data_IF_520327794663
#
_entry.id   IF_520327794663
#
_cell.length_a   1.000
_cell.length_b   1.000
_cell.length_c   1.000
_cell.angle_alpha   90.00
_cell.angle_beta   90.00
_cell.angle_gamma   90.00
#
_symmetry.space_group_name_H-M   'P 1'
#
loop_
_entity.id
_entity.type
_entity.pdbx_description
1 polymer ?
#
# COMPACT_ATOMS: atom_id res chain seq x y z
N UNK A 1 -1.00 1.63 22.63
CA UNK A 1 -1.70 2.61 21.42
C UNK A 1 -2.69 3.77 21.88
N UNK A 2 -3.96 2.62 22.92
CA UNK A 2 -5.14 3.69 23.57
C UNK A 2 -4.74 4.81 24.50
N UNK A 3 -3.62 4.71 25.28
CA UNK A 3 -2.90 5.40 26.45
C UNK A 3 -2.84 6.98 25.35
N UNK A 4 -2.50 7.18 24.60
CA UNK A 4 -2.14 8.58 23.93
C UNK A 4 -2.82 9.33 23.58
N UNK A 5 -4.37 8.28 23.03
CA UNK A 5 -5.63 8.83 22.14
C UNK A 5 -6.49 9.84 23.33
N UNK A 6 -6.85 10.83 23.55
CA UNK A 6 -8.36 11.14 24.62
C UNK A 6 -9.58 10.56 23.61
N UNK A 7 -9.73 9.98 22.42
CA UNK A 7 -10.98 9.05 21.83
C UNK A 7 -10.89 8.25 21.08
N UNK A 8 -11.39 7.34 20.77
CA UNK A 8 -11.03 5.67 20.62
C UNK A 8 -10.76 6.50 19.01
N UNK A 9 -9.88 5.76 18.40
CA UNK A 9 -9.24 6.56 16.97
C UNK A 9 -9.97 5.12 16.07
N UNK A 10 -9.84 5.08 14.88
CA UNK A 10 -10.49 4.10 13.71
C UNK A 10 -9.44 4.43 12.69
N UNK A 11 -8.62 3.14 12.34
CA UNK A 11 -8.02 2.96 11.13
C UNK A 11 -8.78 2.06 10.17
N UNK A 12 -8.34 2.33 9.16
CA UNK A 12 -8.55 2.27 7.63
C UNK A 12 -7.31 1.18 7.02
N UNK A 13 -7.87 0.01 6.78
CA UNK A 13 -6.57 -1.01 6.80
C UNK A 13 -6.68 -1.79 5.08
N UNK A 14 -5.94 -0.64 4.14
CA UNK A 14 -5.79 -1.24 3.03
C UNK A 14 -5.16 -2.43 2.12
N UNK A 15 -6.61 -3.64 2.64
CA UNK A 15 -5.87 -4.79 1.93
C UNK A 15 -4.98 -5.60 0.01
N UNK A 16 -3.96 -5.66 -0.12
CA UNK A 16 -3.24 -5.62 -1.51
C UNK A 16 -2.62 -7.09 -1.39
N UNK A 17 -3.00 -7.91 -2.75
CA UNK A 17 -2.25 -8.94 -2.77
C UNK A 17 -0.81 -8.49 -3.07
N UNK A 18 -0.46 -10.01 -1.57
CA UNK A 18 1.39 -9.74 -1.78
C UNK A 18 2.38 -9.87 -2.49
N UNK A 19 1.87 -10.24 -3.77
CA UNK A 19 3.05 -10.78 -4.81
C UNK A 19 2.76 -9.17 -5.52
N UNK A 20 1.59 -8.47 -5.98
CA UNK A 20 1.53 -6.83 -5.99
C UNK A 20 2.10 -6.17 -5.17
N UNK A 21 1.85 -5.91 -4.10
CA UNK A 21 2.80 -5.71 -3.24
C UNK A 21 4.47 -5.94 -3.25
N UNK A 22 5.19 -7.15 -3.43
CA UNK A 22 6.42 -7.28 -3.61
C UNK A 22 7.19 -6.87 -4.98
N UNK A 23 5.70 -6.85 -6.13
CA UNK A 23 6.55 -6.37 -7.20
C UNK A 23 6.67 -4.51 -7.26
N UNK A 24 5.57 -4.23 -6.26
CA UNK A 24 5.93 -2.66 -5.99
C UNK A 24 7.52 -2.44 -5.60
N UNK A 25 7.53 -3.15 -4.37
CA UNK A 25 9.03 -2.96 -3.84
C UNK A 25 10.00 -3.25 -4.89
N UNK A 26 10.06 -4.16 -5.67
CA UNK A 26 11.33 -4.61 -7.16
C UNK A 26 11.15 -3.30 -8.08
N UNK A 27 10.27 -3.13 -7.79
CA UNK A 27 10.03 -1.57 -9.44
C UNK A 27 10.59 -0.46 -8.47
N UNK A 28 10.28 -0.35 -7.40
CA UNK A 28 11.25 0.57 -6.53
C UNK A 28 12.52 0.58 -6.28
N UNK A 29 13.10 -0.43 -5.77
CA UNK A 29 14.52 -0.63 -5.91
C UNK A 29 15.44 -0.58 -7.21
N UNK A 30 14.43 -1.25 -7.97
CA UNK A 30 15.53 -1.06 -9.51
C UNK A 30 15.40 0.32 -10.31
N UNK A 31 14.12 1.12 -9.61
CA UNK A 31 13.98 2.17 -10.70
C UNK A 31 14.71 3.26 -9.54
N UNK A 32 15.40 3.31 -8.23
CA UNK A 32 16.08 4.28 -7.23
C UNK A 32 17.09 3.50 -6.99
N UNK A 33 18.59 3.46 -7.53
CA UNK A 33 19.49 2.97 -7.49
C UNK A 33 19.86 3.36 -5.80
N UNK A 34 19.57 4.38 -4.90
CA UNK A 34 20.21 4.67 -3.82
C UNK A 34 18.99 4.53 -2.98
N UNK A 35 18.24 3.38 -3.43
CA UNK A 35 17.03 3.17 -2.68
C UNK A 35 17.82 2.48 -0.84
N UNK A 36 17.42 2.02 -0.19
CA UNK A 36 17.81 1.49 1.25
C UNK A 36 17.63 0.16 1.05
N UNK A 37 17.15 -0.58 0.06
CA UNK A 37 17.23 -1.99 -0.26
C UNK A 37 18.95 -2.19 -1.08
N UNK A 38 19.03 -0.95 -1.93
CA UNK A 38 20.66 -1.20 -2.45
C UNK A 38 21.92 -0.79 -1.74
N UNK A 39 21.59 -0.78 -0.70
CA UNK A 39 22.73 -0.36 0.06
C UNK A 39 23.45 -1.57 0.81
N UNK A 40 22.21 -2.69 1.06
CA UNK A 40 22.72 -4.02 1.32
C UNK A 40 23.37 -4.71 0.28
N UNK A 41 24.58 -5.22 0.55
CA UNK A 41 25.43 -6.20 -1.23
C UNK A 41 24.74 -7.29 -0.97
N UNK A 42 23.56 -7.62 -1.43
CA UNK A 42 22.39 -8.23 -2.04
C UNK A 42 22.60 -8.80 -3.49
N UNK A 43 22.75 -10.23 -3.84
CA UNK A 43 23.23 -10.30 -5.33
C UNK A 43 22.25 -10.16 -6.11
N UNK A 44 20.84 -10.64 -5.94
CA UNK A 44 19.88 -10.80 -6.53
C UNK A 44 18.33 -10.59 -6.25
N UNK A 45 17.32 -10.14 -6.57
CA UNK A 45 16.18 -10.05 -6.55
C UNK A 45 15.31 -10.98 -5.35
N UNK A 46 15.79 -12.03 -5.36
CA UNK A 46 15.46 -12.88 -4.33
C UNK A 46 15.60 -12.59 -3.13
N UNK A 47 17.35 -12.37 -3.11
CA UNK A 47 17.43 -11.72 -1.63
C UNK A 47 16.89 -10.32 -1.26
N UNK A 48 16.99 -9.60 -2.08
CA UNK A 48 16.14 -8.30 -1.70
C UNK A 48 14.79 -8.70 -1.59
N UNK A 49 14.08 -9.08 -2.31
CA UNK A 49 12.91 -9.34 -1.73
C UNK A 49 12.88 -10.52 -0.21
N UNK A 50 13.37 -11.26 0.33
CA UNK A 50 13.48 -11.77 1.25
C UNK A 50 13.85 -11.24 2.51
N UNK A 51 14.82 -10.35 2.03
CA UNK A 51 14.96 -8.77 3.40
C UNK A 51 13.71 -8.24 3.61
N UNK A 52 12.79 -8.01 2.58
CA UNK A 52 11.70 -7.18 2.79
C UNK A 52 10.69 -8.16 3.57
N UNK A 53 10.59 -9.13 3.44
CA UNK A 53 10.04 -9.95 3.92
C UNK A 53 10.54 -10.93 5.29
N UNK A 54 12.10 -10.43 5.86
CA UNK A 54 12.14 -11.04 7.07
C UNK A 54 11.72 -10.18 8.28
N UNK A 55 11.73 -11.46 9.54
CA UNK A 55 11.01 -10.67 10.74
C UNK A 55 11.02 -9.12 11.07
N UNK A 56 12.31 -8.74 10.64
CA UNK A 56 12.21 -7.03 10.85
C UNK A 56 12.26 -6.18 9.50
N UNK A 57 11.97 -6.89 8.16
CA UNK A 57 11.15 -6.55 7.23
C UNK A 57 10.11 -5.23 6.94
N UNK A 58 9.95 -4.36 6.13
CA UNK A 58 8.76 -3.61 5.91
C UNK A 58 7.51 -4.34 5.76
N UNK A 59 7.63 -5.32 5.43
CA UNK A 59 6.37 -5.99 4.68
C UNK A 59 5.86 -6.83 5.71
N UNK A 60 6.93 -7.58 6.21
CA UNK A 60 6.87 -8.53 7.28
C UNK A 60 5.89 -7.84 8.67
N UNK A 61 6.13 -6.71 9.08
CA UNK A 61 5.60 -5.86 9.83
C UNK A 61 4.26 -4.94 9.73
N UNK A 62 4.02 -4.85 8.49
CA UNK A 62 2.61 -4.55 8.02
C UNK A 62 1.83 -6.17 8.13
N UNK A 63 2.19 -7.38 7.38
CA UNK A 63 1.21 -8.24 8.03
C UNK A 63 1.30 -8.71 9.20
N UNK A 64 2.29 -8.40 10.64
CA UNK A 64 2.02 -8.97 11.81
C UNK A 64 1.28 -7.75 12.27
N UNK A 65 1.06 -6.31 11.67
CA UNK A 65 0.14 -5.77 12.21
C UNK A 65 -1.21 -5.82 11.93
N UNK A 66 -1.38 -6.10 10.42
CA UNK A 66 -2.55 -6.23 10.08
C UNK A 66 -3.19 -8.03 10.59
N UNK A 67 -3.10 -8.86 10.99
CA UNK A 67 -3.01 -9.94 11.47
C UNK A 67 -3.27 -9.57 13.29
N UNK A 68 -2.16 -8.05 13.84
CA UNK A 68 -2.91 -7.80 15.34
C UNK A 68 -3.94 -7.08 15.48
N UNK A 69 -4.50 -6.79 14.01
CA UNK A 69 -5.92 -5.46 13.86
C UNK A 69 -6.69 -6.17 13.98
N UNK A 70 -7.13 -7.73 13.71
CA UNK A 70 -7.84 -8.78 13.60
C UNK A 70 -8.87 -8.84 14.97
N UNK A 71 -7.82 -8.56 16.37
CA UNK A 71 -7.91 -8.68 17.79
C UNK A 71 -8.87 -7.12 18.28
N UNK A 72 -9.61 -6.13 16.85
CA UNK A 72 -9.95 -4.77 17.39
C UNK A 72 -10.67 -4.70 15.95
N UNK A 73 -11.83 -5.69 15.85
CA UNK A 73 -12.66 -5.31 14.78
C UNK A 73 -13.64 -3.82 14.59
N UNK A 74 -14.07 -2.98 16.07
CA UNK A 74 -14.52 -2.33 15.74
C UNK A 74 -13.87 -1.07 15.38
N UNK A 75 -12.64 -0.88 15.67
CA UNK A 75 -11.53 -0.29 15.30
C UNK A 75 -11.04 -0.34 13.95
N UNK A 76 -11.44 -1.22 13.34
CA UNK A 76 -10.20 -1.04 12.10
C UNK A 76 -11.52 -1.69 10.81
N UNK A 77 -11.61 -1.09 9.69
CA UNK A 77 -12.07 -1.13 8.41
C UNK A 77 -11.11 -1.41 7.86
N UNK A 78 -11.64 -3.21 6.81
CA UNK A 78 -10.77 -3.45 6.07
C UNK A 78 -11.19 -3.43 4.70
N UNK A 79 -10.37 -2.86 3.75
CA UNK A 79 -10.89 -2.44 2.60
C UNK A 79 -9.82 -3.23 1.53
N UNK A 80 -10.35 -3.69 0.08
CA UNK A 80 -9.52 -4.63 -0.63
C UNK A 80 -9.14 -3.42 -1.60
N UNK A 81 -8.19 -3.46 -1.99
CA UNK A 81 -7.45 -2.59 -2.84
C UNK A 81 -8.27 -2.82 -4.68
N UNK A 82 -8.13 -4.09 -4.94
CA UNK A 82 -9.01 -4.14 -6.09
C UNK A 82 -10.80 -3.82 -6.19
N UNK A 83 -11.33 -3.70 -4.75
CA UNK A 83 -12.48 -3.70 -4.90
C UNK A 83 -12.34 -1.47 -4.68
N UNK A 84 -11.35 -1.66 -3.94
CA UNK A 84 -11.12 0.12 -3.96
C UNK A 84 -11.46 0.46 -5.46
N UNK A 85 -10.36 0.29 -6.26
CA UNK A 85 -10.38 0.55 -7.61
C UNK A 85 -11.47 0.17 -8.78
N UNK A 86 -12.03 -0.84 -8.43
CA UNK A 86 -12.65 -1.01 -9.09
C UNK A 86 -14.27 -0.85 -8.84
N UNK A 87 -14.46 -0.19 -7.66
CA UNK A 87 -16.11 0.39 -7.03
C UNK A 87 -15.49 1.45 -6.28
N UNK A 88 -14.95 2.27 -6.40
CA UNK A 88 -14.55 3.51 -5.38
C UNK A 88 -15.47 3.97 -4.79
N UNK A 89 -16.60 5.03 -5.32
CA UNK A 89 -17.38 5.04 -4.45
C UNK A 89 -18.09 4.49 -3.72
N UNK A 90 -18.66 2.96 -3.76
CA UNK A 90 -19.24 2.19 -2.97
C UNK A 90 -17.68 1.75 -1.94
N UNK A 91 -16.90 1.87 -1.76
CA UNK A 91 -15.96 1.80 -0.82
C UNK A 91 -15.60 3.25 0.09
N UNK A 92 -15.26 3.74 -0.64
CA UNK A 92 -15.48 5.28 -0.13
C UNK A 92 -16.73 5.47 0.70
N UNK A 93 -17.65 5.18 0.42
CA UNK A 93 -19.25 5.35 1.26
C UNK A 93 -18.79 4.38 2.65
N UNK A 94 -18.49 3.28 2.98
CA UNK A 94 -18.15 2.70 3.67
C UNK A 94 -17.07 3.31 4.78
N UNK A 95 -16.21 3.88 4.25
CA UNK A 95 -15.10 4.61 4.57
C UNK A 95 -15.78 5.80 5.40
N UNK A 96 -16.99 6.34 5.01
CA UNK A 96 -17.45 7.68 5.90
C UNK A 96 -18.57 7.06 7.10
N UNK A 97 -19.55 6.04 6.57
CA UNK A 97 -20.10 5.34 7.54
C UNK A 97 -19.40 5.08 8.53
N UNK A 98 -18.29 3.86 8.48
CA UNK A 98 -17.21 3.46 9.32
C UNK A 98 -16.43 5.07 10.37
N UNK A 99 -16.18 5.81 9.80
CA UNK A 99 -15.77 7.25 10.68
C UNK A 99 -16.88 7.77 11.15
N UNK A 100 -18.30 7.42 10.40
CA UNK A 100 -19.55 8.53 11.48
C UNK A 100 -19.70 9.78 10.76
N UNK A 101 -19.31 10.08 9.60
CA UNK A 101 -18.89 11.16 9.12
C UNK A 101 -20.23 11.04 7.81
N UNK A 102 -20.69 12.35 7.14
CA UNK A 102 -21.69 12.59 6.34
C UNK A 102 -20.84 12.24 4.62
N UNK A 103 -21.47 12.07 4.35
CA UNK A 103 -20.40 11.34 2.86
C UNK A 103 -20.21 12.81 2.32
N UNK A 104 -19.21 13.01 1.61
CA UNK A 104 -18.59 14.32 0.10
C UNK A 104 -19.05 13.10 -0.47
N UNK A 105 -19.32 13.91 -1.65
CA UNK A 105 -19.52 13.61 -3.08
C UNK A 105 -18.01 13.38 -4.03
N UNK A 106 -17.41 12.50 -3.71
CA UNK A 106 -15.94 12.62 -5.16
C UNK A 106 -16.62 12.35 -5.80
N UNK A 107 -15.11 13.11 -6.84
CA UNK A 107 -15.00 12.74 -8.39
C UNK A 107 -14.40 11.52 -8.61
N UNK A 108 -14.47 10.42 -9.08
CA UNK A 108 -13.77 9.13 -9.56
C UNK A 108 -13.39 9.15 -10.87
N UNK A 109 -13.62 10.00 -11.55
CA UNK A 109 -13.59 9.77 -13.26
C UNK A 109 -12.60 10.78 -13.95
N UNK A 110 -12.57 12.01 -13.45
CA UNK A 110 -11.64 12.96 -13.78
C UNK A 110 -11.01 13.63 -12.65
N UNK A 111 -9.60 12.66 -12.48
CA UNK A 111 -8.75 13.44 -11.14
C UNK A 111 -7.87 14.33 -11.59
N UNK A 112 -8.02 15.62 -11.61
CA UNK A 112 -6.72 15.86 -11.48
C UNK A 112 -5.84 16.28 -10.70
N UNK A 113 -4.53 15.95 -11.14
CA UNK A 113 -3.24 16.40 -10.19
C UNK A 113 -3.67 17.48 -9.37
N UNK A 114 -3.99 16.99 -8.22
CA UNK A 114 -4.19 18.12 -6.99
C UNK A 114 -3.09 18.26 -6.23
N UNK A 115 -2.92 20.41 -6.45
CA UNK A 115 -1.80 20.77 -6.10
C UNK A 115 -2.11 20.79 -4.17
N UNK A 116 -1.40 20.82 -3.32
CA UNK A 116 -1.49 21.15 -2.19
C UNK A 116 -1.10 22.38 -2.03
N UNK A 117 -1.52 23.77 -1.66
CA UNK A 117 -0.99 24.96 -1.84
C UNK A 117 -0.37 25.53 -3.27
N UNK A 118 -0.73 24.61 -4.16
CA UNK A 118 -0.07 25.23 -5.28
C UNK A 118 0.73 24.41 -5.86
N UNK A 119 1.55 23.40 -4.76
CA UNK A 119 2.74 22.47 -4.95
C UNK A 119 2.32 21.15 -5.79
N UNK A 120 2.62 20.83 -6.79
CA UNK A 120 2.80 19.09 -6.91
C UNK A 120 3.34 18.48 -5.87
N UNK A 121 2.72 17.06 -5.65
CA UNK A 121 2.86 16.00 -4.83
C UNK A 121 4.01 15.59 -4.95
N UNK A 122 5.44 15.66 -4.62
CA UNK A 122 6.55 15.44 -4.78
C UNK A 122 7.24 14.39 -3.61
N UNK A 123 7.62 13.26 -3.52
CA UNK A 123 8.01 12.14 -2.38
C UNK A 123 9.73 11.96 -2.60
N UNK A 124 9.98 12.97 -3.32
CA UNK A 124 11.46 13.11 -3.86
C UNK A 124 12.39 13.64 -2.66
N UNK A 125 11.65 14.20 -1.76
CA UNK A 125 12.36 14.54 -0.29
C UNK A 125 12.55 13.45 0.88
N UNK A 126 12.09 12.49 0.25
CA UNK A 126 12.26 10.98 1.24
C UNK A 126 13.23 10.18 0.04
N UNK A 127 13.72 10.25 -0.69
CA UNK A 127 14.83 9.95 -1.45
C UNK A 127 14.20 8.57 -2.61
N UNK A 128 13.08 9.18 -2.79
CA UNK A 128 12.19 8.06 -4.23
C UNK A 128 10.87 8.77 -4.51
N UNK A 129 10.77 8.49 -5.68
CA UNK A 129 9.65 9.27 -6.22
C UNK A 129 8.79 8.00 -6.61
N UNK A 130 8.02 7.38 -5.43
CA UNK A 130 7.07 6.41 -5.31
C UNK A 130 5.67 6.67 -5.46
N UNK A 131 5.29 7.65 -5.20
CA UNK A 131 3.57 8.27 -5.02
C UNK A 131 3.30 9.15 -6.50
N UNK A 132 3.63 8.83 -7.17
CA UNK A 132 3.63 9.58 -8.80
C UNK A 132 1.64 9.11 -8.95
N UNK A 133 1.39 10.75 -8.87
CA UNK A 133 -0.49 10.76 -8.99
C UNK A 133 -0.44 10.96 -10.19
N UNK A 134 -1.76 10.07 -10.70
CA UNK A 134 -1.79 9.86 -12.13
C UNK A 134 -3.55 10.72 -12.48
N UNK A 135 -3.20 11.32 -13.59
CA UNK A 135 -4.49 12.01 -13.99
C UNK A 135 -5.77 11.19 -14.58
N UNK A 136 -6.63 11.48 -14.35
CA UNK A 136 -7.75 10.41 -14.89
C UNK A 136 -9.02 9.84 -13.78
N UNK A 137 -9.20 8.60 -14.77
CA UNK A 137 -10.24 7.92 -13.80
C UNK A 137 -9.45 7.24 -12.86
N UNK A 138 -10.34 6.73 -12.08
CA UNK A 138 -9.63 5.73 -10.64
C UNK A 138 -9.67 4.33 -11.17
N UNK A 139 -8.35 3.80 -11.22
CA UNK A 139 -8.34 1.82 -11.92
C UNK A 139 -6.96 1.74 -11.34
N UNK A 140 -7.10 0.23 -11.44
CA UNK A 140 -5.63 -0.72 -11.13
C UNK A 140 -4.98 -0.32 -11.99
N UNK A 141 -3.64 0.12 -11.52
CA UNK A 141 -2.34 -0.18 -11.99
C UNK A 141 -1.75 -1.02 -12.34
N UNK A 142 -1.61 -1.61 -14.23
CA UNK A 142 -0.70 -2.91 -14.15
C UNK A 142 0.68 -2.17 -13.93
N UNK A 143 0.94 -3.76 -12.63
CA UNK A 143 3.08 -3.11 -12.54
C UNK A 143 3.71 -4.42 -13.35
N UNK A 144 4.65 -4.24 -14.59
CA UNK A 144 4.71 -5.29 -15.36
C UNK A 144 5.86 -6.68 -14.31
N UNK A 145 6.79 -5.57 -12.66
CA UNK A 145 7.46 -6.16 -12.06
C UNK A 145 7.00 -7.87 -11.17
N UNK A 146 5.49 -7.92 -11.67
CA UNK A 146 4.85 -9.10 -11.05
C UNK A 146 5.22 -10.32 -11.93
N UNK A 147 5.47 -9.94 -13.53
CA UNK A 147 5.97 -11.01 -13.96
C UNK A 147 7.73 -11.32 -13.54
N UNK A 148 8.22 -10.39 -13.12
CA UNK A 148 9.65 -10.87 -13.00
C UNK A 148 10.05 -11.32 -11.31
N UNK A 149 8.89 -11.48 -10.45
CA UNK A 149 9.52 -11.99 -8.96
C UNK A 149 9.60 -13.15 -9.18
N UNK A 150 10.61 -13.68 -8.35
CA UNK A 150 11.52 -14.91 -8.67
C UNK A 150 10.20 -16.03 -8.42
N UNK A 151 10.42 -17.25 -9.00
CA UNK A 151 8.84 -18.41 -8.52
C UNK A 151 9.52 -18.57 -6.86
N UNK A 152 10.72 -18.73 -6.68
CA UNK A 152 10.68 -18.88 -4.82
C UNK A 152 9.80 -18.35 -4.11
N UNK A 153 10.20 -17.20 -4.60
CA UNK A 153 9.20 -16.00 -3.80
C UNK A 153 7.48 -16.19 -4.07
N UNK A 154 7.10 -16.54 -5.17
CA UNK A 154 5.73 -16.72 -5.68
C UNK A 154 5.51 -17.63 -4.72
N UNK A 155 6.16 -18.72 -4.76
CA UNK A 155 5.96 -20.12 -4.45
C UNK A 155 5.18 -20.02 -2.54
N UNK A 156 6.52 -19.47 -2.41
CA UNK A 156 6.90 -19.06 -0.79
C UNK A 156 5.63 -18.38 -0.13
N UNK A 157 5.59 -17.46 -0.94
CA UNK A 157 4.43 -16.02 -0.12
C UNK A 157 2.85 -16.07 -0.64
N UNK A 158 3.00 -16.36 -2.23
CA UNK A 158 1.72 -16.40 -2.99
C UNK A 158 0.51 -17.06 -2.51
N UNK A 159 0.79 -17.72 -1.56
CA UNK A 159 -0.56 -18.86 -0.84
C UNK A 159 -1.23 -17.39 -0.06
N UNK A 160 -0.67 -16.42 0.59
CA UNK A 160 -1.17 -15.38 1.64
C UNK A 160 -2.02 -14.78 1.00
N UNK A 161 -3.34 -14.96 1.65
CA UNK A 161 -4.50 -14.03 1.07
C UNK A 161 -5.17 -13.33 2.20
N UNK A 162 -5.81 -12.00 1.49
CA UNK A 162 -7.04 -11.06 2.40
C UNK A 162 -7.90 -11.49 2.49
#
# INVERSE_FOLDING_TARGET
MQKHFKKPFKCIVILRDLIDVLASYMKWYTENPDSFVNRFNLKNDEEKLSMIMNDKGAVSKDLIAIKNSYNYPEMCLYIKYDDLVSQPEQEIRKVYEFINEPYFNHRFHNLDQVTVNGLSYDDSVVGSNMHKLFNGPVRKVYNPYIKKIPERIKNKYGHIKF
#
